data_IF_825390779240
#
_entry.id   IF_825390779240
#
_cell.length_a   1.000
_cell.length_b   1.000
_cell.length_c   1.000
_cell.angle_alpha   90.00
_cell.angle_beta   90.00
_cell.angle_gamma   90.00
#
_symmetry.space_group_name_H-M   'P 1'
#
loop_
_entity.id
_entity.type
_entity.pdbx_description
1 polymer ?
#
# COMPACT_ATOMS: atom_id res chain seq x y z
N UNK A 1 -4.87 10.71 -12.13
CA UNK A 1 -5.95 10.59 -11.89
C UNK A 1 -7.24 10.06 -12.88
N UNK A 2 -7.85 9.27 -12.82
CA UNK A 2 -8.74 9.02 -13.77
C UNK A 2 -10.13 9.87 -13.14
N UNK A 3 -11.31 9.48 -14.05
CA UNK A 3 -12.23 10.06 -14.04
C UNK A 3 -13.01 9.56 -12.76
N UNK A 4 -12.62 8.93 -12.40
CA UNK A 4 -13.35 7.73 -11.25
C UNK A 4 -12.63 8.12 -9.99
N UNK A 5 -11.78 8.61 -9.74
CA UNK A 5 -10.76 9.24 -8.23
C UNK A 5 -9.14 8.33 -8.31
N UNK A 6 -9.21 7.15 -9.01
CA UNK A 6 -7.85 6.18 -9.23
C UNK A 6 -6.87 7.58 -10.06
N UNK A 7 -5.77 6.22 -9.28
CA UNK A 7 -4.47 6.56 -9.47
C UNK A 7 -3.04 5.46 -9.48
N UNK A 8 -2.95 5.12 -10.43
CA UNK A 8 -2.27 3.99 -10.93
C UNK A 8 -0.40 4.23 -10.72
N UNK A 9 -0.30 5.46 -10.94
CA UNK A 9 1.13 5.36 -11.70
C UNK A 9 1.80 6.48 -10.15
N UNK A 10 3.02 5.65 -9.93
CA UNK A 10 3.54 6.09 -8.41
C UNK A 10 3.83 7.54 -8.37
N UNK A 11 4.48 8.00 -9.81
CA UNK A 11 4.99 9.11 -10.21
C UNK A 11 3.78 10.28 -10.14
N UNK A 12 2.71 10.02 -9.97
CA UNK A 12 1.72 11.09 -10.06
C UNK A 12 1.59 11.34 -8.24
N UNK A 13 1.77 11.03 -7.57
CA UNK A 13 2.32 10.79 -6.34
C UNK A 13 3.12 11.62 -5.42
N UNK A 14 3.36 13.11 -6.40
CA UNK A 14 4.38 13.97 -6.08
C UNK A 14 5.00 14.21 -4.24
N UNK A 15 3.62 14.48 -3.29
CA UNK A 15 3.97 15.05 -2.33
C UNK A 15 2.53 14.32 -1.10
N UNK A 16 3.14 14.41 -0.30
CA UNK A 16 1.99 13.77 0.44
C UNK A 16 0.70 15.32 0.57
N UNK A 17 1.17 16.77 0.70
CA UNK A 17 -0.36 17.36 0.30
C UNK A 17 -0.59 17.36 -0.61
N UNK A 18 -0.48 16.95 -1.70
CA UNK A 18 -0.93 16.91 -3.13
C UNK A 18 -1.66 15.81 -3.27
N UNK A 19 -1.39 14.70 -2.22
CA UNK A 19 -1.99 13.38 -2.74
C UNK A 19 -3.32 13.76 -1.66
N UNK A 20 -3.21 14.37 -0.19
CA UNK A 20 -4.88 14.89 0.22
C UNK A 20 -5.49 15.75 -0.24
N UNK A 21 -5.29 16.34 -1.81
CA UNK A 21 -6.09 17.34 -2.31
C UNK A 21 -7.30 16.19 -3.51
N UNK A 22 -6.60 14.73 -3.46
CA UNK A 22 -7.88 14.00 -3.96
C UNK A 22 -8.46 13.43 -3.34
N UNK A 23 -8.69 13.61 -1.88
CA UNK A 23 -9.77 12.88 -1.00
C UNK A 23 -11.13 13.59 -1.20
N UNK A 24 -12.00 12.52 -1.87
CA UNK A 24 -13.42 12.93 -1.65
C UNK A 24 -14.20 12.96 -0.26
N UNK A 25 -13.35 12.85 0.83
CA UNK A 25 -13.67 13.14 1.72
C UNK A 25 -12.83 14.02 2.52
N UNK A 26 -13.43 15.05 3.51
CA UNK A 26 -12.80 15.79 4.65
C UNK A 26 -11.46 14.99 5.00
N UNK A 27 -10.29 15.26 5.16
CA UNK A 27 -9.05 15.22 5.60
C UNK A 27 -9.36 14.84 7.43
N UNK A 28 -8.99 13.44 7.86
CA UNK A 28 -9.27 13.31 9.24
C UNK A 28 -8.48 14.92 10.03
N UNK A 29 -9.49 14.48 11.35
CA UNK A 29 -8.80 15.80 12.12
C UNK A 29 -7.39 15.18 13.13
N UNK A 30 -7.42 14.43 13.36
CA UNK A 30 -6.57 13.62 14.03
C UNK A 30 -4.89 14.07 13.08
N UNK A 31 -5.10 14.37 11.62
CA UNK A 31 -3.39 15.26 11.29
C UNK A 31 -2.63 16.01 12.04
N UNK A 32 -1.47 15.13 12.29
CA UNK A 32 -0.36 16.49 13.10
C UNK A 32 0.65 16.78 11.83
N UNK A 33 0.64 17.93 11.58
CA UNK A 33 1.55 18.78 10.09
C UNK A 33 2.92 18.40 10.87
N UNK A 34 3.49 18.19 11.77
CA UNK A 34 4.88 17.67 12.46
C UNK A 34 4.99 16.73 11.81
N UNK A 35 4.49 15.69 11.25
CA UNK A 35 4.52 14.26 10.98
C UNK A 35 4.68 14.62 9.34
N UNK A 36 4.66 15.32 9.00
CA UNK A 36 4.59 15.50 7.52
C UNK A 36 5.80 14.62 6.70
N UNK A 37 6.51 14.54 7.01
CA UNK A 37 8.11 13.94 6.58
C UNK A 37 7.62 12.78 6.63
N UNK A 38 7.16 12.20 8.13
CA UNK A 38 7.27 10.70 8.44
C UNK A 38 6.11 10.13 6.83
N UNK A 39 5.24 10.98 7.26
CA UNK A 39 4.02 10.54 6.15
C UNK A 39 4.16 10.51 4.83
N UNK A 40 5.20 11.52 4.23
CA UNK A 40 5.93 11.31 2.93
C UNK A 40 6.53 10.16 3.25
N UNK A 41 7.34 9.77 3.48
CA UNK A 41 8.42 8.58 3.68
C UNK A 41 7.29 6.83 3.59
N UNK A 42 6.07 7.06 4.39
CA UNK A 42 5.12 6.13 4.16
C UNK A 42 4.37 6.08 2.94
N UNK A 43 4.36 7.48 2.35
CA UNK A 43 3.85 7.69 0.56
C UNK A 43 5.03 6.99 -0.32
N UNK A 44 6.14 7.19 0.08
CA UNK A 44 6.90 6.82 -0.65
C UNK A 44 7.54 5.79 -1.04
N UNK A 45 7.60 4.35 0.22
CA UNK A 45 8.36 3.45 0.22
C UNK A 45 7.22 2.72 0.25
N UNK A 46 5.71 2.76 1.16
CA UNK A 46 4.45 1.62 1.10
C UNK A 46 3.70 1.88 -0.46
N UNK A 47 3.29 3.14 -0.56
CA UNK A 47 1.73 2.75 -1.59
C UNK A 47 3.01 3.78 -2.87
N UNK A 48 3.82 4.29 -3.12
CA UNK A 48 4.66 4.20 -4.09
C UNK A 48 5.21 2.96 -4.79
N UNK A 49 5.90 2.40 -3.72
CA UNK A 49 6.34 1.32 -3.56
C UNK A 49 5.56 0.08 -4.13
N UNK A 50 4.26 0.12 -3.70
CA UNK A 50 3.08 -1.36 -4.36
C UNK A 50 2.68 -0.93 -5.45
N UNK A 51 2.68 0.68 -5.95
CA UNK A 51 2.22 0.80 -7.48
C UNK A 51 3.04 0.30 -8.06
N UNK A 52 4.49 1.10 -8.19
CA UNK A 52 5.80 0.67 -8.85
C UNK A 52 6.07 -1.14 -8.61
N UNK A 53 5.58 -1.69 -7.78
CA UNK A 53 6.17 -3.12 -7.72
C UNK A 53 5.09 -3.92 -9.05
N UNK A 54 3.72 -3.68 -8.27
CA UNK A 54 2.52 -4.01 -8.78
C UNK A 54 2.15 -3.95 -10.79
N UNK A 55 2.28 -2.95 -11.10
CA UNK A 55 1.99 -2.35 -11.78
C UNK A 55 3.36 -2.21 -13.35
N UNK A 56 4.71 -2.60 -12.74
CA UNK A 56 6.09 -2.55 -13.68
C UNK A 56 6.87 -3.35 -13.18
N UNK A 57 6.42 -4.46 -11.89
CA UNK A 57 7.94 -5.69 -11.62
C UNK A 57 7.25 -6.94 -11.30
N UNK A 58 6.20 -7.21 -10.45
CA UNK A 58 5.04 -7.79 -10.86
C UNK A 58 5.26 -9.05 -11.64
N UNK A 59 5.01 -8.74 -13.13
CA UNK A 59 5.06 -9.90 -14.41
C UNK A 59 6.54 -10.58 -14.05
N UNK A 60 7.33 -9.98 -14.15
CA UNK A 60 8.25 -10.83 -14.32
C UNK A 60 9.21 -10.88 -13.06
N UNK A 61 8.67 -10.84 -11.83
CA UNK A 61 9.06 -11.54 -10.46
C UNK A 61 7.87 -12.61 -10.46
N UNK A 62 6.92 -12.67 -10.91
CA UNK A 62 6.16 -13.66 -10.75
C UNK A 62 6.51 -15.15 -10.52
N UNK A 63 7.89 -15.96 -11.68
CA UNK A 63 8.77 -17.04 -11.50
C UNK A 63 9.53 -17.19 -11.00
N UNK A 64 9.46 -16.45 -9.96
CA UNK A 64 10.30 -16.11 -8.69
C UNK A 64 9.74 -16.18 -7.33
N UNK A 65 8.15 -16.37 -7.25
CA UNK A 65 7.70 -16.88 -6.32
C UNK A 65 6.88 -15.07 -5.65
N UNK A 66 6.87 -14.29 -6.42
CA UNK A 66 6.35 -12.43 -5.86
C UNK A 66 7.66 -12.48 -4.77
N UNK A 67 8.97 -13.08 -5.07
CA UNK A 67 10.07 -12.59 -4.03
C UNK A 67 10.09 -11.07 -3.45
N UNK A 68 10.13 -10.16 -4.62
CA UNK A 68 9.99 -8.75 -4.59
C UNK A 68 9.32 -7.98 -3.44
N UNK A 69 7.76 -8.83 -3.76
CA UNK A 69 6.54 -8.19 -2.79
C UNK A 69 6.75 -8.09 -1.22
N UNK A 70 7.71 -9.51 -1.02
CA UNK A 70 7.87 -9.47 0.28
C UNK A 70 8.47 -7.98 1.17
N UNK A 71 9.00 -7.10 0.75
CA UNK A 71 9.73 -6.38 1.25
C UNK A 71 8.59 -5.56 2.17
N UNK A 72 7.28 -5.69 1.56
CA UNK A 72 6.31 -4.73 2.02
C UNK A 72 5.70 -5.42 3.37
N UNK A 73 6.14 -6.47 4.15
CA UNK A 73 5.47 -7.48 5.10
C UNK A 73 6.13 -7.61 6.06
N UNK A 74 5.76 -7.57 7.02
CA UNK A 74 6.39 -8.35 8.35
C UNK A 74 5.65 -9.71 8.62
N UNK A 75 6.08 -10.15 8.05
CA UNK A 75 5.35 -12.05 7.67
C UNK A 75 5.06 -12.42 9.90
N UNK A 76 6.04 -12.15 10.07
CA UNK A 76 5.50 -12.37 11.85
C UNK A 76 4.37 -11.98 12.42
N UNK A 77 4.21 -10.60 12.06
CA UNK A 77 3.57 -9.38 12.91
C UNK A 77 2.26 -9.54 11.95
N UNK A 78 2.11 -9.85 11.04
CA UNK A 78 0.88 -9.68 9.63
C UNK A 78 -0.28 -9.93 9.95
N UNK A 79 -1.44 -9.84 10.06
CA UNK A 79 -3.20 -10.28 10.08
C UNK A 79 -3.41 -10.00 8.82
N UNK A 80 -3.87 -10.92 8.37
CA UNK A 80 -4.77 -10.51 6.80
C UNK A 80 -6.20 -10.81 6.88
N UNK A 81 -6.88 -10.12 6.36
CA UNK A 81 -8.34 -10.48 6.18
C UNK A 81 -8.92 -10.47 4.35
N UNK A 82 -9.34 -11.46 3.61
CA UNK A 82 -9.24 -11.45 2.69
C UNK A 82 -10.37 -12.22 1.97
N UNK A 83 -10.70 -12.20 0.37
CA UNK A 83 -11.63 -13.42 -0.51
C UNK A 83 -11.13 -14.79 0.58
N UNK A 84 -10.03 -15.30 1.10
CA UNK A 84 -10.41 -16.91 1.49
C UNK A 84 -10.09 -16.64 3.31
N UNK A 85 -10.10 -15.95 3.59
CA UNK A 85 -10.70 -15.61 4.55
C UNK A 85 -9.60 -15.20 5.72
N UNK A 86 -9.32 -15.29 7.20
CA UNK A 86 -8.44 -14.86 8.18
C UNK A 86 -6.90 -15.64 8.01
N UNK A 87 -6.43 -14.96 7.77
CA UNK A 87 -4.59 -15.31 8.28
C UNK A 87 -4.48 -14.89 9.84
N UNK A 88 -4.63 -15.53 10.76
CA UNK A 88 -3.59 -15.22 11.83
C UNK A 88 -2.32 -15.03 11.47
N UNK A 89 -1.18 -14.03 12.89
CA UNK A 89 -0.48 -13.43 12.91
C UNK A 89 0.71 -14.58 13.06
N UNK A 90 1.63 -14.92 12.50
CA UNK A 90 2.89 -15.87 12.15
C UNK A 90 2.30 -17.18 11.14
N UNK A 91 0.85 -16.51 10.12
CA UNK A 91 0.68 -17.84 9.38
C UNK A 91 0.65 -16.94 8.16
N UNK A 92 1.05 -15.61 7.88
CA UNK A 92 0.54 -14.85 6.11
C UNK A 92 1.87 -15.66 5.57
N UNK A 93 3.06 -16.54 5.93
CA UNK A 93 4.13 -16.38 4.60
C UNK A 93 3.57 -17.54 3.82
N UNK A 94 2.65 -18.66 4.41
CA UNK A 94 1.87 -19.63 3.64
C UNK A 94 0.46 -19.22 2.81
N UNK A 95 0.33 -18.43 3.39
CA UNK A 95 -0.95 -17.82 2.73
C UNK A 95 -0.68 -16.81 1.58
N UNK A 96 0.79 -15.78 1.67
CA UNK A 96 1.57 -15.24 0.77
C UNK A 96 1.83 -16.66 -0.63
N UNK A 97 2.80 -17.58 -0.40
CA UNK A 97 2.83 -18.02 -1.05
C UNK A 97 2.35 -18.99 -1.90
N UNK A 98 0.91 -18.95 -1.26
CA UNK A 98 -0.30 -19.88 -1.66
C UNK A 98 -0.70 -19.33 -3.14
N UNK A 99 -1.20 -17.42 -2.72
CA UNK A 99 -1.71 -17.03 -3.31
C UNK A 99 -1.12 -15.77 -4.55
N UNK A 100 -0.11 -15.21 -4.16
CA UNK A 100 0.70 -14.04 -4.54
C UNK A 100 1.23 -14.02 -6.33
N UNK A 101 1.69 -15.84 -6.38
CA UNK A 101 2.35 -15.79 -7.95
C UNK A 101 0.61 -15.59 -9.11
N UNK A 102 -0.31 -15.98 -8.05
CA UNK A 102 -1.34 -16.06 -8.81
C UNK A 102 -1.78 -14.65 -9.95
N UNK A 103 -1.06 -13.77 -8.80
CA UNK A 103 -1.89 -12.55 -9.15
C UNK A 103 -0.93 -11.40 -9.84
N UNK A 104 0.46 -12.07 -10.23
CA UNK A 104 1.28 -11.57 -10.86
C UNK A 104 1.19 -10.72 -12.14
N UNK A 105 0.30 -10.92 -12.75
CA UNK A 105 -0.36 -10.22 -14.16
C UNK A 105 -1.40 -8.80 -13.79
N UNK A 106 -1.84 -8.50 -12.21
CA UNK A 106 -2.45 -7.85 -11.91
C UNK A 106 -2.14 -6.24 -12.11
N UNK A 107 -3.42 -5.28 -11.87
CA UNK A 107 -3.33 -4.15 -11.71
C UNK A 107 -3.23 -3.56 -10.67
N UNK A 108 -2.48 -2.52 -10.08
CA UNK A 108 -3.11 -1.88 -8.76
C UNK A 108 -3.24 -0.01 -9.13
N UNK A 109 -4.29 0.06 -8.56
CA UNK A 109 -4.57 1.80 -8.30
C UNK A 109 -4.80 1.87 -7.09
N UNK A 110 -5.08 3.13 -6.63
CA UNK A 110 -5.48 3.78 -5.36
C UNK A 110 -6.47 5.18 -5.66
N UNK A 111 -7.00 4.99 -4.69
CA UNK A 111 -8.66 5.30 -4.31
C UNK A 111 -8.30 6.64 -3.03
N UNK A 112 -8.41 7.83 -3.12
CA UNK A 112 -8.58 8.09 -1.79
C UNK A 112 -7.12 8.11 -0.43
N UNK A 113 -6.25 7.70 -0.75
CA UNK A 113 -5.17 7.57 -0.01
C UNK A 113 -5.31 8.60 1.44
N UNK A 114 -5.25 8.02 2.22
CA UNK A 114 -5.06 9.30 3.65
C UNK A 114 -4.14 8.13 4.77
N UNK A 115 -3.19 8.30 4.98
CA UNK A 115 -2.41 8.33 6.03
C UNK A 115 -3.13 9.29 7.31
N UNK A 116 -4.07 8.76 7.77
CA UNK A 116 -4.98 9.25 8.94
C UNK A 116 -4.07 9.32 9.88
N UNK A 117 -3.29 8.56 11.05
CA UNK A 117 -2.77 8.85 12.01
C UNK A 117 -1.23 8.06 12.06
N UNK A 118 -0.03 8.37 13.03
CA UNK A 118 0.81 7.88 13.34
C UNK A 118 1.49 7.90 14.60
N UNK A 119 1.97 7.23 14.84
CA UNK A 119 2.86 7.27 15.98
C UNK A 119 4.53 7.19 15.62
N UNK A 120 5.39 7.18 16.57
CA UNK A 120 6.49 7.25 16.19
C UNK A 120 7.30 5.53 15.73
N UNK A 121 6.09 4.35 16.03
CA UNK A 121 6.44 2.93 15.35
C UNK A 121 5.13 2.63 14.73
N UNK A 122 4.76 3.26 14.23
CA UNK A 122 3.73 2.88 13.65
C UNK A 122 2.87 3.51 12.72
N UNK A 123 1.80 3.47 12.09
CA UNK A 123 1.11 4.14 11.35
C UNK A 123 -0.21 3.49 10.74
N UNK A 124 -1.57 4.25 10.51
CA UNK A 124 -2.62 3.64 10.15
C UNK A 124 -3.09 5.05 8.93
N UNK A 125 -3.59 4.18 7.63
CA UNK A 125 -3.97 4.52 6.62
C UNK A 125 -5.35 4.08 6.21
N UNK A 126 -6.16 5.06 5.65
CA UNK A 126 -7.05 4.29 4.93
C UNK A 126 -7.17 5.13 3.27
N UNK A 127 -8.22 3.92 2.50
CA UNK A 127 -8.23 4.04 1.41
C UNK A 127 -9.63 3.66 0.67
#
# INVERSE_FOLDING_TARGET
MNKNGFVKEASAYTSIDKTYEWLSMSKNKDHNPEWKVEEQEILDQLYKGWLQYWNHESVNDAVNGMAGARRFYDFDQMLSYDMFGNTPRGHFGEHFDAIFPYWGDGQMDFKDIEITCLSKDSAFSTM
#
